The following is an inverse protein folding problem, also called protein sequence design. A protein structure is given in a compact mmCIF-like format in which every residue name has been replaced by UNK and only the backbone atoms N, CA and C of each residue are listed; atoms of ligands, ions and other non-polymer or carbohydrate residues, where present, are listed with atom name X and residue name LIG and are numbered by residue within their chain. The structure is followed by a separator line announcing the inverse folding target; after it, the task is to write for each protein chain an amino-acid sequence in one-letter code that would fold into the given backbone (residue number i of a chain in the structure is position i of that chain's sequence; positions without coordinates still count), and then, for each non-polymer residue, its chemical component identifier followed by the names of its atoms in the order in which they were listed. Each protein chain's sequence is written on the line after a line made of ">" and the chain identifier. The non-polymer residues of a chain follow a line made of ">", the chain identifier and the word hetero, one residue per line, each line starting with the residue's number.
data_IF_545073369688
#
_entry.id   IF_545073369688
#
_cell.length_a   1.000
_cell.length_b   1.000
_cell.length_c   1.000
_cell.angle_alpha   90.00
_cell.angle_beta   90.00
_cell.angle_gamma   90.00
#
_symmetry.space_group_name_H-M   'P 1'
#
loop_
_entity.id
_entity.type
_entity.pdbx_description
1 polymer ?
#
# COMPACT_ATOMS: atom_id res chain seq x y z
N UNK A 1 21.90 -8.33 2.49
CA UNK A 1 21.11 -8.77 2.69
C UNK A 1 20.01 -7.91 1.02
N UNK A 2 19.82 -8.69 0.19
CA UNK A 2 18.88 -7.28 -0.73
C UNK A 2 17.69 -7.43 -0.56
N UNK A 3 17.01 -6.00 -0.33
CA UNK A 3 15.72 -6.00 0.42
C UNK A 3 14.62 -5.65 -1.10
N UNK A 4 14.09 -7.10 -1.36
CA UNK A 4 13.35 -7.18 -2.55
C UNK A 4 12.50 -5.99 -3.11
N UNK A 5 12.41 -5.20 -4.05
CA UNK A 5 11.52 -4.02 -4.25
C UNK A 5 10.50 -4.96 -3.99
N UNK A 6 9.34 -4.23 -3.14
CA UNK A 6 7.77 -4.71 -3.36
C UNK A 6 7.65 -3.84 -4.23
N UNK A 7 7.11 -3.73 -5.17
CA UNK A 7 6.17 -3.33 -6.21
C UNK A 7 4.65 -3.37 -5.65
N UNK A 8 4.72 -4.39 -4.88
CA UNK A 8 3.01 -4.61 -4.40
C UNK A 8 2.66 -3.75 -3.75
N UNK A 9 3.43 -2.48 -3.11
CA UNK A 9 2.58 -1.63 -2.47
C UNK A 9 1.66 -0.12 -3.92
N UNK A 10 1.24 -0.66 -4.97
CA UNK A 10 0.70 0.13 -5.99
C UNK A 10 -0.75 -0.99 -5.69
N UNK A 11 -1.53 -0.13 -4.73
CA UNK A 11 -2.94 -0.56 -4.76
C UNK A 11 -4.14 -1.00 -5.73
N UNK A 12 -4.73 -1.26 -5.79
CA UNK A 12 -6.24 -1.25 -6.83
C UNK A 12 -5.94 -0.15 -8.03
N UNK A 13 -4.66 -0.42 -8.82
CA UNK A 13 -4.58 0.55 -10.10
C UNK A 13 -4.63 -0.23 -11.51
N UNK A 14 -5.06 0.71 -12.55
CA UNK A 14 -5.48 0.50 -13.51
C UNK A 14 -4.46 -0.71 -14.32
N UNK A 15 -4.16 -1.80 -15.04
CA UNK A 15 -3.44 -2.41 -15.32
C UNK A 15 -2.50 -1.41 -16.43
N UNK A 16 -2.51 -0.42 -16.90
CA UNK A 16 -1.69 0.60 -17.92
C UNK A 16 -0.85 0.98 -16.98
N UNK A 17 -1.43 1.74 -15.75
CA UNK A 17 -0.72 2.31 -14.87
C UNK A 17 0.59 2.12 -14.29
N UNK A 18 0.12 0.53 -13.98
CA UNK A 18 1.08 -0.03 -13.00
C UNK A 18 2.34 -0.57 -14.11
N UNK A 19 1.61 -0.43 -15.26
CA UNK A 19 2.80 -0.86 -16.69
C UNK A 19 3.88 -0.02 -16.72
N UNK A 20 3.13 0.84 -17.10
CA UNK A 20 4.10 2.51 -16.55
C UNK A 20 4.98 2.96 -15.59
N UNK A 21 4.43 2.46 -14.00
CA UNK A 21 6.10 2.29 -13.23
C UNK A 21 6.45 1.85 -13.24
N UNK A 22 6.42 0.51 -13.87
CA UNK A 22 7.48 -0.40 -14.09
C UNK A 22 8.67 0.05 -15.08
N UNK A 23 7.62 0.40 -15.82
CA UNK A 23 8.58 1.07 -17.31
C UNK A 23 9.24 2.39 -16.79
N UNK A 24 8.80 3.43 -16.14
CA UNK A 24 9.78 4.11 -15.30
C UNK A 24 10.87 4.03 -14.10
N UNK A 25 10.67 2.64 -13.32
CA UNK A 25 11.39 2.18 -12.76
C UNK A 25 12.71 1.63 -13.54
N UNK A 26 12.33 0.91 -14.78
CA UNK A 26 13.69 0.48 -15.61
C UNK A 26 14.24 1.41 -16.29
N UNK A 27 13.68 2.54 -16.99
CA UNK A 27 14.07 3.47 -17.26
C UNK A 27 14.85 5.07 -16.68
N UNK A 28 14.62 4.71 -15.03
CA UNK A 28 15.64 4.97 -13.59
C UNK A 28 17.12 5.04 -13.61
N UNK A 29 17.78 5.10 -14.29
CA UNK A 29 19.43 4.85 -14.88
C UNK A 29 20.08 6.08 -15.05
N UNK A 30 21.37 6.78 -14.65
CA UNK A 30 22.51 7.26 -14.93
C UNK A 30 23.61 6.77 -14.94
N UNK A 31 24.27 7.77 -15.42
CA UNK A 31 25.59 7.20 -16.46
C UNK A 31 26.28 8.63 -15.46
N UNK A 32 27.59 8.75 -14.71
CA UNK A 32 28.26 9.86 -14.43
C UNK A 32 29.40 9.16 -15.54
N UNK A 33 29.67 10.63 -15.76
CA UNK A 33 30.79 10.66 -16.63
C UNK A 33 32.27 10.64 -16.03
N UNK A 34 32.61 10.67 -15.37
CA UNK A 34 33.89 11.03 -14.36
C UNK A 34 33.85 9.44 -14.27
N UNK A 35 33.31 8.09 -13.93
CA UNK A 35 34.28 6.92 -13.81
C UNK A 35 33.90 6.20 -14.95
N UNK A 36 34.58 5.73 -15.09
CA UNK A 36 34.90 4.58 -16.18
C UNK A 36 34.41 4.00 -17.06
N UNK A 37 34.11 4.17 -17.87
CA UNK A 37 33.03 3.24 -18.89
C UNK A 37 32.64 1.96 -19.08
N UNK A 38 34.07 1.28 -18.86
CA UNK A 38 34.03 0.09 -18.02
C UNK A 38 33.28 -0.93 -17.28
N UNK A 39 33.24 -0.25 -16.23
CA UNK A 39 32.31 0.21 -15.17
C UNK A 39 30.78 -0.24 -15.56
N UNK A 40 30.63 0.51 -16.18
CA UNK A 40 29.13 -0.35 -16.53
C UNK A 40 28.54 -1.57 -17.15
N UNK A 41 30.03 -1.93 -18.01
CA UNK A 41 30.08 -2.92 -18.86
C UNK A 41 30.14 -4.00 -17.80
N UNK A 42 30.52 -3.99 -17.12
CA UNK A 42 31.01 -5.20 -15.99
C UNK A 42 29.76 -5.39 -15.17
N UNK A 43 28.92 -3.77 -14.42
CA UNK A 43 27.77 -3.63 -14.04
C UNK A 43 26.22 -4.25 -14.54
N UNK A 44 26.61 -3.82 -16.00
CA UNK A 44 25.60 -4.41 -17.31
C UNK A 44 25.26 -6.71 -17.26
N UNK A 45 26.55 -6.81 -16.98
CA UNK A 45 26.87 -8.00 -16.98
C UNK A 45 26.05 -8.92 -15.67
N UNK A 46 26.35 -8.32 -14.44
CA UNK A 46 25.58 -8.77 -13.07
C UNK A 46 24.22 -8.34 -13.30
N UNK A 47 23.39 -7.12 -14.18
CA UNK A 47 22.50 -7.02 -14.09
C UNK A 47 21.17 -7.76 -14.77
N UNK A 48 21.99 -8.15 -16.34
CA UNK A 48 21.86 -9.21 -16.76
C UNK A 48 21.66 -10.51 -16.49
N UNK A 49 22.48 -10.77 -15.40
CA UNK A 49 22.87 -12.12 -14.34
C UNK A 49 21.66 -12.47 -13.97
N UNK A 50 20.83 -11.03 -12.74
CA UNK A 50 19.86 -11.13 -11.92
C UNK A 50 18.44 -11.09 -12.40
N UNK A 51 18.51 -10.36 -13.68
CA UNK A 51 17.13 -10.18 -14.60
C UNK A 51 16.44 -11.76 -15.08
N UNK A 52 17.94 -12.53 -15.34
CA UNK A 52 17.44 -14.17 -15.58
C UNK A 52 17.48 -14.86 -14.39
N UNK A 53 17.66 -14.66 -13.01
CA UNK A 53 17.65 -15.13 -12.26
C UNK A 53 15.91 -14.93 -11.49
N UNK A 54 15.70 -13.50 -11.52
CA UNK A 54 14.12 -12.91 -10.93
C UNK A 54 13.11 -13.68 -12.04
N UNK A 55 13.64 -14.10 -13.76
CA UNK A 55 12.86 -14.52 -14.74
C UNK A 55 12.58 -16.06 -14.40
N UNK A 56 13.48 -16.58 -14.08
CA UNK A 56 13.59 -18.51 -13.35
C UNK A 56 12.47 -18.69 -12.00
N UNK A 57 13.02 -17.62 -10.86
CA UNK A 57 12.01 -17.16 -9.76
C UNK A 57 10.60 -17.04 -9.62
N UNK A 58 9.98 -16.39 -11.16
CA UNK A 58 8.18 -16.60 -11.52
C UNK A 58 8.66 -14.35 -10.83
N UNK A 59 9.57 -14.08 -10.85
CA UNK A 59 9.16 -12.45 -10.28
C UNK A 59 9.52 -11.56 -11.80
N UNK A 60 8.32 -11.89 -12.46
CA UNK A 60 8.48 -11.25 -13.80
C UNK A 60 8.60 -9.24 -13.69
N UNK A 61 8.09 -8.95 -12.45
CA UNK A 61 8.20 -7.20 -12.55
C UNK A 61 9.93 -7.03 -11.94
N UNK A 62 10.36 -7.51 -11.27
CA UNK A 62 11.75 -6.95 -10.97
C UNK A 62 12.73 -7.41 -12.50
N UNK A 63 12.37 -8.57 -12.90
CA UNK A 63 13.27 -9.23 -14.03
C UNK A 63 13.02 -8.15 -15.46
N UNK A 64 11.52 -7.55 -15.70
CA UNK A 64 10.86 -6.73 -16.28
C UNK A 64 11.85 -5.60 -16.37
N UNK A 65 11.88 -4.62 -15.09
CA UNK A 65 12.62 -3.56 -14.48
C UNK A 65 14.00 -3.97 -14.90
N UNK A 66 14.82 -4.70 -14.68
CA UNK A 66 16.20 -5.52 -14.88
C UNK A 66 16.74 -5.05 -16.52
N UNK A 67 15.17 -5.83 -17.14
CA UNK A 67 15.50 -6.08 -18.77
C UNK A 67 15.51 -4.60 -19.05
N UNK A 68 14.86 -3.83 -18.94
CA UNK A 68 14.56 -2.66 -19.23
C UNK A 68 15.57 -1.65 -19.03
N UNK A 69 16.09 -1.55 -17.55
CA UNK A 69 17.53 -0.74 -17.25
C UNK A 69 18.48 -1.47 -18.18
N UNK A 70 18.76 -2.53 -17.76
CA UNK A 70 19.82 -3.05 -19.03
C UNK A 70 19.72 -2.27 -20.53
N UNK A 71 18.37 -2.56 -21.26
CA UNK A 71 18.55 -1.76 -22.46
C UNK A 71 18.65 -0.03 -22.69
N UNK A 72 17.75 0.43 -21.70
CA UNK A 72 18.14 1.97 -21.45
C UNK A 72 19.50 2.12 -21.23
N UNK A 73 20.37 1.32 -20.42
CA UNK A 73 21.52 1.96 -20.14
C UNK A 73 22.69 1.97 -21.57
N UNK A 74 22.73 0.78 -21.93
CA UNK A 74 23.69 0.36 -23.28
C UNK A 74 23.07 1.01 -24.50
N UNK A 75 21.82 1.45 -24.56
CA UNK A 75 21.35 1.82 -26.14
C UNK A 75 21.14 3.20 -26.03
N UNK A 76 20.65 3.98 -24.60
CA UNK A 76 20.53 5.47 -24.44
C UNK A 76 21.63 6.17 -23.71
N UNK A 77 21.87 5.51 -22.80
CA UNK A 77 22.64 6.69 -21.69
C UNK A 77 24.11 6.46 -21.66
N UNK A 78 24.57 5.41 -21.65
CA UNK A 78 26.29 5.01 -22.17
C UNK A 78 26.68 5.79 -23.27
N UNK A 79 25.84 6.10 -24.60
CA UNK A 79 26.02 6.81 -25.92
C UNK A 79 26.72 8.03 -25.32
N UNK A 80 26.66 8.95 -24.03
CA UNK A 80 26.72 10.31 -23.50
C UNK A 80 27.90 10.20 -23.33
N UNK A 81 28.62 8.86 -23.04
CA UNK A 81 30.10 8.98 -22.12
C UNK A 81 30.99 9.55 -22.76
N UNK A 82 32.03 9.93 -22.71
CA UNK A 82 32.99 10.62 -22.97
C UNK A 82 34.04 9.57 -23.70
N UNK A 83 34.14 8.55 -23.00
CA UNK A 83 34.87 7.48 -23.07
C UNK A 83 34.28 6.18 -23.95
N UNK A 84 33.31 6.63 -24.23
CA UNK A 84 32.54 5.58 -25.31
C UNK A 84 33.06 4.76 -26.16
N UNK A 85 34.13 5.75 -27.13
CA UNK A 85 34.61 5.33 -28.30
C UNK A 85 35.59 4.45 -28.43
N UNK A 86 36.04 4.22 -27.49
CA UNK A 86 37.02 3.17 -26.95
C UNK A 86 36.09 1.76 -26.61
N UNK A 87 35.25 1.80 -26.16
CA UNK A 87 34.43 0.39 -26.12
C UNK A 87 33.48 -0.51 -27.43
N UNK A 88 33.92 -0.31 -28.47
CA UNK A 88 33.38 -0.63 -29.60
C UNK A 88 33.05 -1.85 -29.68
N UNK A 89 34.00 -3.26 -29.16
CA UNK A 89 34.02 -4.12 -29.30
C UNK A 89 32.71 -4.78 -28.50
N UNK A 90 32.81 -4.63 -26.88
CA UNK A 90 32.15 -4.85 -26.55
C UNK A 90 30.47 -4.24 -26.43
N UNK A 91 30.28 -3.12 -26.95
CA UNK A 91 28.91 -2.58 -27.81
C UNK A 91 28.23 -3.21 -28.85
N UNK A 92 29.21 -3.85 -29.59
CA UNK A 92 28.55 -4.57 -30.32
C UNK A 92 28.00 -5.87 -29.82
N UNK A 93 28.65 -6.72 -29.06
CA UNK A 93 28.39 -7.84 -28.87
C UNK A 93 27.11 -7.83 -28.14
N UNK A 94 27.20 -6.47 -26.94
CA UNK A 94 25.99 -6.25 -26.33
C UNK A 94 24.83 -5.85 -27.36
N UNK A 95 24.65 -5.69 -28.20
CA UNK A 95 23.87 -4.35 -28.59
C UNK A 95 23.14 -5.92 -29.59
N UNK A 96 24.01 -6.88 -30.43
CA UNK A 96 23.55 -7.86 -30.90
C UNK A 96 22.83 -8.79 -29.74
N UNK A 97 23.38 -8.93 -28.40
CA UNK A 97 22.53 -9.90 -27.56
C UNK A 97 21.82 -9.10 -27.57
N UNK A 98 20.92 -7.51 -26.63
CA UNK A 98 19.62 -6.75 -26.81
C UNK A 98 18.85 -7.32 -28.06
N UNK A 99 19.20 -6.99 -29.03
CA UNK A 99 18.55 -7.65 -30.54
C UNK A 99 17.85 -8.83 -30.43
N UNK A 100 18.64 -9.75 -30.16
CA UNK A 100 18.53 -11.26 -30.66
C UNK A 100 18.14 -12.35 -29.34
N UNK A 101 18.31 -11.51 -28.21
CA UNK A 101 17.84 -12.28 -26.74
C UNK A 101 16.42 -11.33 -25.82
N UNK A 102 17.52 -10.20 -25.43
CA UNK A 102 16.73 -9.53 -24.41
C UNK A 102 15.53 -8.45 -24.72
N UNK A 103 15.44 -7.81 -26.04
CA UNK A 103 14.36 -7.21 -26.78
C UNK A 103 12.88 -8.40 -26.77
N UNK A 104 12.97 -9.58 -27.57
CA UNK A 104 12.18 -10.63 -27.43
C UNK A 104 11.86 -11.17 -26.27
N UNK A 105 12.52 -11.41 -25.33
CA UNK A 105 12.26 -12.03 -23.65
C UNK A 105 11.69 -11.17 -23.26
N UNK A 106 12.10 -9.77 -23.53
CA UNK A 106 11.35 -8.50 -22.73
C UNK A 106 9.43 -7.92 -22.99
N UNK A 107 9.43 -8.36 -24.31
CA UNK A 107 8.45 -7.82 -25.15
C UNK A 107 6.99 -8.96 -24.32
N UNK A 108 7.61 -10.43 -24.53
CA UNK A 108 6.49 -11.55 -24.40
C UNK A 108 6.61 -11.70 -22.30
N UNK A 109 7.73 -10.72 -21.46
CA UNK A 109 7.23 -10.14 -20.49
C UNK A 109 6.64 -9.42 -20.02
N UNK A 110 6.41 -8.28 -20.93
CA UNK A 110 5.29 -7.09 -20.80
C UNK A 110 4.00 -7.50 -21.21
N UNK A 111 3.73 -8.20 -22.11
CA UNK A 111 2.57 -9.25 -22.57
C UNK A 111 1.67 -10.01 -21.28
N UNK A 112 3.30 -10.69 -20.92
CA UNK A 112 2.68 -11.80 -19.69
C UNK A 112 2.14 -10.49 -18.36
N UNK A 113 2.85 -9.51 -17.76
CA UNK A 113 2.39 -8.55 -17.21
C UNK A 113 1.44 -7.85 -16.77
N UNK A 114 0.79 -7.79 -18.18
CA UNK A 114 -0.09 -6.99 -18.78
C UNK A 114 -1.37 -7.68 -18.74
N UNK A 115 -1.38 -9.03 -19.37
CA UNK A 115 -2.72 -9.83 -19.23
C UNK A 115 -2.68 -10.14 -17.34
N UNK A 116 -1.82 -10.80 -16.90
CA UNK A 116 -1.97 -10.83 -15.11
C UNK A 116 -2.67 -9.64 -14.30
N UNK A 117 -2.25 -8.20 -14.81
CA UNK A 117 -3.22 -7.19 -14.13
C UNK A 117 -4.20 -7.22 -14.76
N UNK A 118 -4.50 -7.37 -16.08
CA UNK A 118 -6.61 -7.02 -16.46
C UNK A 118 -6.98 -8.11 -15.58
N UNK A 119 -6.55 -9.42 -15.30
CA UNK A 119 -7.13 -10.53 -15.12
C UNK A 119 -7.48 -10.11 -13.04
N UNK A 120 -6.52 -9.28 -12.26
CA UNK A 120 -6.15 -8.82 -11.33
C UNK A 120 -7.33 -7.83 -11.03
N UNK A 121 -7.16 -7.05 -12.25
CA UNK A 121 -8.26 -5.94 -11.72
C UNK A 121 -9.61 -6.45 -12.66
N UNK A 122 -10.41 -7.07 -13.66
CA UNK A 122 -11.25 -7.86 -13.74
C UNK A 122 -11.80 -8.47 -12.57
N UNK A 123 -10.94 -9.36 -12.05
CA UNK A 123 -11.33 -9.54 -10.70
C UNK A 123 -11.86 -8.73 -9.34
N UNK A 124 -11.31 -7.79 -9.33
CA UNK A 124 -11.51 -6.50 -8.69
C UNK A 124 -13.03 -5.88 -8.99
N UNK A 125 -13.32 -5.58 -10.02
CA UNK A 125 -14.49 -5.56 -10.67
C UNK A 125 -15.54 -6.35 -10.41
N UNK A 126 -15.75 -7.22 -10.31
CA UNK A 126 -16.41 -8.57 -10.27
C UNK A 126 -16.75 -8.24 -8.72
N UNK A 127 -15.76 -8.59 -8.06
CA UNK A 127 -15.99 -8.71 -6.44
C UNK A 127 -16.74 -7.41 -5.89
N UNK A 128 -16.32 -6.42 -6.72
CA UNK A 128 -17.30 -4.86 -6.27
C UNK A 128 -18.45 -5.17 -6.53
N UNK A 129 -18.95 -5.17 -7.85
CA UNK A 129 -20.14 -5.45 -8.23
C UNK A 129 -20.75 -6.38 -7.92
N UNK A 130 -20.41 -7.89 -7.48
CA UNK A 130 -21.32 -8.87 -6.37
C UNK A 130 -21.08 -8.07 -4.84
N UNK A 131 -20.63 -7.28 -4.16
CA UNK A 131 -20.98 -6.46 -3.37
C UNK A 131 -22.10 -5.61 -3.50
N UNK A 132 -22.09 -4.75 -4.11
CA UNK A 132 -22.98 -3.94 -4.38
C UNK A 132 -24.51 -4.80 -5.05
N UNK A 133 -24.51 -6.03 -5.28
CA UNK A 133 -25.44 -6.61 -5.89
C UNK A 133 -26.33 -7.10 -4.11
N UNK A 134 -25.43 -7.41 -3.78
CA UNK A 134 -25.76 -8.10 -2.29
C UNK A 134 -26.36 -7.42 -1.70
N UNK A 135 -25.62 -5.96 -1.18
CA UNK A 135 -26.29 -5.05 -0.86
C UNK A 135 -28.07 -4.68 -0.94
N UNK A 136 -27.97 -4.34 -2.66
CA UNK A 136 -29.07 -4.39 -2.34
C UNK A 136 -30.39 -4.98 -2.24
N UNK A 137 -30.24 -6.54 -2.58
CA UNK A 137 -30.45 -8.02 -2.50
C UNK A 137 -31.24 -7.46 -0.79
N UNK A 138 -29.96 -7.59 -0.15
CA UNK A 138 -30.26 -7.34 1.38
C UNK A 138 -31.30 -6.09 1.96
N UNK A 139 -31.35 -4.92 0.64
CA UNK A 139 -32.39 -3.67 0.87
C UNK A 139 -33.48 -4.39 0.63
N UNK A 140 -33.91 -5.44 -0.40
CA UNK A 140 -35.11 -5.65 -0.83
C UNK A 140 -35.40 -6.57 -0.41
N UNK A 141 -35.03 -7.41 0.30
CA UNK A 141 -35.43 -8.49 1.28
C UNK A 141 -35.90 -7.60 2.85
N UNK A 142 -35.04 -6.73 3.24
CA UNK A 142 -35.83 -6.01 4.46
C UNK A 142 -36.95 -4.96 4.06
N UNK A 143 -36.81 -4.51 2.71
CA UNK A 143 -38.19 -3.77 2.44
C UNK A 143 -39.67 -4.76 2.27
N UNK A 144 -39.04 -5.72 1.81
CA UNK A 144 -40.33 -6.90 1.43
C UNK A 144 -40.94 -7.34 2.77
N UNK A 145 -39.49 -7.72 3.95
CA UNK A 145 -40.08 -7.85 5.22
C UNK A 145 -41.04 -7.15 6.16
N UNK A 146 -40.73 -5.53 5.94
CA UNK A 146 -41.50 -4.18 6.74
C UNK A 146 -42.98 -4.43 5.69
N UNK A 147 -42.84 -4.72 3.99
CA UNK A 147 -44.32 -4.51 3.64
C UNK A 147 -45.20 -5.85 4.30
N UNK A 148 -44.18 -6.85 4.44
CA UNK A 148 -45.21 -8.02 4.76
C UNK A 148 -46.06 -7.83 6.25
N UNK A 149 -44.59 -7.63 7.25
CA UNK A 149 -45.34 -6.83 8.78
C UNK A 149 -46.27 -5.96 8.36
N UNK A 150 -46.25 -4.68 7.85
CA UNK A 150 -47.50 -3.75 7.75
C UNK A 150 -48.42 -4.73 7.40
N UNK A 151 -48.88 -5.59 6.21
CA UNK A 151 -50.46 -5.89 5.92
C UNK A 151 -50.37 -6.91 7.41
N UNK A 152 -49.59 -7.64 8.15
CA UNK A 152 -49.90 -8.56 8.73
C UNK A 152 -50.48 -7.78 10.25
N UNK A 153 -50.12 -6.37 10.48
CA UNK A 153 -50.66 -5.78 11.36
C UNK A 153 -51.85 -5.27 10.91
N UNK A 154 -52.26 -4.63 9.64
CA UNK A 154 -53.37 -4.34 8.96
C UNK A 154 -54.35 -5.41 9.44
N UNK A 155 -53.95 -7.04 8.94
CA UNK A 155 -54.99 -7.94 8.88
C UNK A 155 -55.57 -8.36 10.65
N UNK A 156 -54.62 -8.14 11.09
CA UNK A 156 -54.85 -8.34 12.93
C UNK A 156 -55.67 -6.73 13.48
N UNK A 157 -55.57 -5.57 12.60
CA UNK A 157 -56.50 -4.34 13.05
C UNK A 157 -57.97 -4.34 12.24
N UNK A 158 -57.87 -5.60 12.10
CA UNK A 158 -59.47 -5.73 11.52
C UNK A 158 -60.55 -7.01 12.65
N UNK A 159 -59.94 -7.34 13.58
CA UNK A 159 -59.84 -8.15 14.44
C UNK A 159 -60.72 -7.35 16.30
N UNK A 160 -61.75 -6.62 15.87
CA UNK A 160 -62.03 -6.01 17.21
C UNK A 160 -62.47 -6.96 18.19
N UNK A 161 -61.22 -6.02 18.84
CA UNK A 161 -60.78 -6.67 20.52
C UNK A 161 -61.84 -6.33 21.29
N UNK A 162 -62.90 -7.52 21.92
CA UNK A 162 -63.74 -6.59 23.28
C UNK A 162 -62.92 -6.20 24.43
N UNK A 163 -63.12 -4.94 24.82
CA UNK A 163 -62.00 -4.29 25.75
C UNK A 163 -62.08 -4.78 27.20
N UNK A 164 -61.48 -6.41 27.62
CA UNK A 164 -61.40 -7.10 28.77
C UNK A 164 -60.81 -5.73 30.01
N UNK A 165 -61.03 -4.35 30.01
CA UNK A 165 -60.48 -3.26 31.38
C UNK A 165 -62.06 -4.02 31.90
N UNK A 166 -61.69 -4.65 33.48
CA UNK A 166 -62.74 -4.33 34.68
C UNK A 166 -63.22 -2.77 34.67
N UNK A 167 -64.49 -2.31 34.98
CA UNK A 167 -64.74 -0.84 34.95
C UNK A 167 -64.61 -0.42 36.05
N UNK A 168 -63.32 -1.02 37.23
CA UNK A 168 -63.01 0.01 38.55
C UNK A 168 -61.25 0.43 37.88
N UNK A 169 -60.83 0.45 37.18
CA UNK A 169 -59.50 0.35 37.17
C UNK A 169 -59.29 1.81 36.35
N UNK A 170 -60.23 3.06 36.53
CA UNK A 170 -59.59 3.96 36.19
C UNK A 170 -58.31 5.03 36.57
N UNK A 171 -57.06 4.68 35.93
CA UNK A 171 -56.09 5.42 36.15
C UNK A 171 -56.59 6.73 35.58
N UNK A 172 -57.04 7.89 36.72
CA UNK A 172 -56.98 9.65 36.75
C UNK A 172 -55.39 9.73 35.94
N UNK A 173 -55.33 10.01 34.91
CA UNK A 173 -54.47 10.72 34.26
C UNK A 173 -54.85 11.95 34.07
N UNK A 174 -54.35 12.57 35.13
CA UNK A 174 -54.22 14.34 35.59
C UNK A 174 -54.21 15.15 34.56
N UNK A 175 -54.81 15.71 33.55
CA UNK A 175 -55.06 16.91 32.65
C UNK A 175 -54.06 17.57 32.88
N UNK A 176 -53.21 18.03 33.95
CA UNK A 176 -52.16 18.74 34.04
C UNK A 176 -51.08 18.10 33.43
N UNK A 177 -50.48 17.03 33.15
CA UNK A 177 -49.60 15.54 32.46
C UNK A 177 -49.38 15.42 31.77
N UNK A 178 -49.97 15.70 30.75
CA UNK A 178 -49.62 15.42 29.18
C UNK A 178 -47.93 15.14 29.12
N UNK A 179 -47.75 13.63 28.44
CA UNK A 179 -45.99 13.73 28.18
C UNK A 179 -45.95 14.23 27.18
N UNK A 180 -45.69 15.54 27.22
CA UNK A 180 -44.79 16.00 26.18
C UNK A 180 -43.69 15.26 25.17
N UNK A 181 -44.45 14.29 24.17
CA UNK A 181 -43.05 14.06 23.31
C UNK A 181 -41.78 14.81 22.93
N UNK A 182 -40.75 14.66 23.69
CA UNK A 182 -39.07 15.48 23.06
C UNK A 182 -39.72 15.44 21.67
N UNK A 183 -38.93 16.92 21.62
CA UNK A 183 -39.16 17.61 19.85
C UNK A 183 -38.31 16.91 19.10
N UNK A 184 -39.30 17.20 18.06
CA UNK A 184 -38.64 15.91 16.79
C UNK A 184 -37.36 16.42 16.31
N UNK A 185 -36.87 17.42 16.57
CA UNK A 185 -36.02 18.48 15.58
C UNK A 185 -34.49 18.10 16.64
N UNK A 186 -34.51 17.70 17.83
CA UNK A 186 -33.67 17.04 19.22
C UNK A 186 -33.43 15.40 18.21
N UNK A 187 -34.03 15.27 17.72
CA UNK A 187 -33.45 13.47 17.33
C UNK A 187 -32.47 13.61 16.29
N UNK A 188 -32.41 14.72 15.55
CA UNK A 188 -31.63 15.10 14.29
C UNK A 188 -30.55 15.50 14.74
N UNK A 189 -30.30 16.33 15.84
CA UNK A 189 -28.96 15.88 16.44
C UNK A 189 -28.20 15.08 17.60
N UNK A 190 -28.88 14.00 17.73
CA UNK A 190 -28.30 12.94 18.01
C UNK A 190 -27.13 12.36 16.75
N UNK A 191 -25.65 12.22 16.99
CA UNK A 191 -24.93 12.00 16.55
C UNK A 191 -24.13 10.68 17.19
N UNK A 192 -24.72 9.41 16.45
CA UNK A 192 -24.37 8.49 16.88
C UNK A 192 -22.87 8.24 16.58
N UNK A 193 -21.89 7.57 17.81
CA UNK A 193 -20.55 7.02 17.45
C UNK A 193 -20.02 6.88 16.14
N UNK A 194 -21.44 6.32 15.30
CA UNK A 194 -20.71 6.08 13.70
C UNK A 194 -21.32 7.00 12.72
N UNK A 195 -21.38 8.43 13.48
CA UNK A 195 -21.56 9.62 12.51
C UNK A 195 -20.45 10.34 12.19
N UNK A 196 -19.22 9.88 13.06
CA UNK A 196 -18.24 11.26 12.87
C UNK A 196 -17.24 11.08 11.50
N UNK A 197 -17.58 12.08 10.80
CA UNK A 197 -17.01 12.54 9.57
C UNK A 197 -15.50 12.39 9.40
N UNK A 198 -14.60 11.10 9.33
CA UNK A 198 -13.51 10.63 8.88
C UNK A 198 -13.45 11.31 6.93
N UNK A 199 -13.84 12.76 6.89
CA UNK A 199 -13.73 13.16 5.47
C UNK A 199 -13.57 14.78 5.35
N UNK A 200 -12.89 15.24 5.21
CA UNK A 200 -12.31 16.35 4.41
C UNK A 200 -13.49 17.47 4.13
N UNK A 201 -14.78 17.87 4.85
CA UNK A 201 -15.26 19.36 5.05
C UNK A 201 -15.40 19.68 6.12
N UNK A 202 -14.96 20.58 6.37
CA UNK A 202 -15.04 21.27 7.52
C UNK A 202 -15.32 22.93 7.08
N UNK A 203 -16.83 22.91 7.04
CA UNK A 203 -16.93 24.63 6.71
C UNK A 203 -18.09 25.31 7.85
N UNK A 204 -18.20 24.84 8.72
CA UNK A 204 -19.08 25.43 9.88
C UNK A 204 -19.13 24.99 11.66
N UNK A 205 -18.31 24.88 11.83
CA UNK A 205 -18.11 24.85 13.20
C UNK A 205 -17.58 26.05 14.54
N UNK A 206 -18.03 26.49 15.28
CA UNK A 206 -17.19 27.18 16.26
C UNK A 206 -16.23 26.36 17.70
N UNK A 207 -15.12 26.54 17.50
CA UNK A 207 -13.95 26.38 18.70
C UNK A 207 -14.43 25.55 19.48
N UNK A 208 -13.67 23.75 18.67
CA UNK A 208 -12.74 23.21 20.08
C UNK A 208 -11.69 22.56 19.77
N UNK A 209 -11.22 22.77 20.63
CA UNK A 209 -9.50 22.68 20.58
C UNK A 209 -9.16 20.92 20.62
N UNK A 210 -9.30 20.61 19.56
CA UNK A 210 -8.17 19.07 19.89
C UNK A 210 -7.28 18.91 18.52
N UNK A 211 -5.85 19.16 19.30
CA UNK A 211 -4.63 19.22 18.32
C UNK A 211 -4.85 17.53 17.92
N UNK A 212 -4.70 16.84 16.72
CA UNK A 212 -4.23 15.72 16.25
C UNK A 212 -3.07 16.34 15.12
N UNK A 213 -2.54 14.99 15.02
CA UNK A 213 -0.71 15.57 14.25
C UNK A 213 -1.23 15.23 12.83
N UNK A 214 -1.50 16.45 11.87
CA UNK A 214 -1.54 15.61 10.24
C UNK A 214 -0.38 15.02 10.07
N UNK A 215 -0.52 13.88 9.30
CA UNK A 215 0.26 13.10 8.83
C UNK A 215 0.65 13.45 7.39
N UNK A 216 1.86 13.87 7.69
CA UNK A 216 2.07 14.65 6.14
C UNK A 216 2.03 13.33 5.35
N UNK A 217 1.42 13.50 3.85
CA UNK A 217 1.28 12.48 3.17
C UNK A 217 2.88 12.43 2.19
N UNK A 218 4.31 12.20 2.87
CA UNK A 218 5.46 11.82 1.93
C UNK A 218 5.25 10.46 1.16
N UNK A 219 4.51 11.22 0.05
CA UNK A 219 4.85 10.20 -1.63
C UNK A 219 6.18 9.51 -1.33
N UNK A 220 6.13 8.34 -0.87
CA UNK A 220 8.27 7.63 -0.95
C UNK A 220 8.34 7.69 -2.41
N UNK A 221 9.61 8.12 -2.67
CA UNK A 221 10.15 7.56 -4.44
C UNK A 221 10.56 6.27 -4.12
N UNK A 222 9.30 5.63 -4.22
CA UNK A 222 10.03 3.89 -3.97
C UNK A 222 10.18 3.41 -5.47
N UNK A 223 11.23 4.46 -5.93
CA UNK A 223 12.32 3.45 -7.12
C UNK A 223 13.95 3.59 -6.38
N UNK A 224 14.09 2.44 -5.50
CA UNK A 224 14.84 2.75 -4.88
C UNK A 224 16.85 2.88 -6.04
N UNK A 225 17.37 3.88 -5.97
CA UNK A 225 18.61 4.13 -6.61
C UNK A 225 19.20 2.55 -6.72
N UNK A 226 19.84 1.76 -7.43
CA UNK A 226 20.64 1.04 -7.20
C UNK A 226 22.01 1.77 -7.45
N UNK A 227 22.31 2.63 -6.68
CA UNK A 227 23.92 2.81 -7.06
C UNK A 227 24.84 1.28 -7.26
N UNK A 228 25.15 1.14 -8.14
CA UNK A 228 26.46 0.90 -8.57
C UNK A 228 27.94 0.75 -8.22
N UNK A 229 27.34 0.42 -6.26
CA UNK A 229 28.80 0.24 -5.72
C UNK A 229 29.49 -0.81 -5.50
N UNK A 230 30.01 -1.13 -6.62
CA UNK A 230 30.78 -3.08 -6.37
C UNK A 230 31.75 -2.91 -4.90
N UNK A 231 31.06 -3.40 -3.70
CA UNK A 231 32.60 -3.50 -2.98
C UNK A 231 32.81 -5.19 -3.15
N UNK A 232 34.41 -4.67 -3.33
CA UNK A 232 34.99 -5.54 -3.58
C UNK A 232 36.10 -6.29 -2.27
N UNK A 233 35.33 -7.42 -2.32
CA UNK A 233 36.37 -7.89 -1.29
C UNK A 233 38.36 -8.47 -2.01
N UNK A 234 39.10 -7.67 -1.15
CA UNK A 234 40.49 -8.24 -1.09
C UNK A 234 40.66 -7.90 0.49
N UNK A 235 40.93 -9.66 0.86
CA UNK A 235 41.80 -9.51 1.98
C UNK A 235 43.36 -9.61 1.52
N UNK A 236 43.47 -8.61 2.27
CA UNK A 236 45.09 -8.22 3.10
C UNK A 236 45.43 -7.50 4.24
N UNK A 237 45.78 -8.74 5.10
CA UNK A 237 46.03 -7.66 6.97
C UNK A 237 47.15 -6.87 6.83
N UNK A 238 46.46 -5.75 7.19
CA UNK A 238 47.86 -5.00 7.91
C UNK A 238 46.75 -3.96 9.32
N UNK A 239 46.89 -4.76 10.39
CA UNK A 239 46.31 -3.72 11.99
C UNK A 239 47.01 -2.34 11.41
N UNK A 240 46.66 -1.16 11.65
CA UNK A 240 46.99 0.05 11.92
C UNK A 240 46.48 1.12 13.30
N UNK A 241 46.55 0.88 14.19
CA UNK A 241 45.52 1.47 15.04
C UNK A 241 45.79 3.33 14.50
N UNK A 242 44.25 3.75 14.23
CA UNK A 242 44.37 5.10 14.26
C UNK A 242 43.73 6.03 15.96
N UNK A 243 44.48 7.06 15.82
CA UNK A 243 44.17 8.08 17.44
C UNK A 243 42.00 8.28 17.59
N UNK A 244 41.93 8.73 18.38
CA UNK A 244 40.78 8.89 19.10
C UNK A 244 40.95 9.71 18.87
N UNK A 245 40.55 11.05 18.26
CA UNK A 245 39.98 12.27 18.21
C UNK A 245 39.18 12.66 16.26
N UNK A 246 37.85 12.61 16.80
CA UNK A 246 37.05 12.83 15.66
C UNK A 246 35.56 12.47 15.34
N UNK A 247 35.43 12.74 16.96
CA UNK A 247 33.62 12.67 17.09
C UNK A 247 33.75 14.05 17.01
N UNK A 248 32.52 14.69 15.77
CA UNK A 248 31.94 15.84 15.57
C UNK A 248 30.93 15.80 16.18
N UNK A 249 30.46 16.77 17.28
CA UNK A 249 29.51 17.12 18.33
C UNK A 249 27.92 17.21 17.06
N UNK A 250 26.92 16.15 17.55
CA UNK A 250 25.61 16.31 16.52
C UNK A 250 24.98 17.58 17.00
N UNK A 251 24.51 18.16 16.20
CA UNK A 251 23.41 19.11 16.48
C UNK A 251 22.48 18.66 16.41
N UNK A 252 21.51 19.09 17.77
CA UNK A 252 20.50 18.75 18.29
C UNK A 252 19.23 18.16 17.41
N UNK A 253 19.74 16.75 17.29
CA UNK A 253 18.57 15.48 17.34
C UNK A 253 18.21 14.71 17.68
N UNK A 254 17.10 15.05 18.13
CA UNK A 254 16.09 13.95 19.45
C UNK A 254 16.82 12.64 19.16
N UNK A 255 17.08 12.21 20.15
CA UNK A 255 17.66 10.89 20.49
C UNK A 255 16.45 9.79 19.47
N UNK A 256 17.32 9.00 18.78
CA UNK A 256 17.00 7.67 17.79
C UNK A 256 15.92 6.71 18.75
N UNK A 257 15.76 6.34 20.07
CA UNK A 257 15.68 5.51 20.72
C UNK A 257 14.87 6.10 22.15
N UNK A 258 13.66 6.21 22.49
CA UNK A 258 12.49 6.80 23.32
C UNK A 258 12.59 5.38 24.15
N UNK A 259 12.47 5.78 25.78
CA UNK A 259 12.62 4.66 26.59
C UNK A 259 10.81 4.49 26.49
N UNK A 260 10.30 2.78 26.69
CA UNK A 260 9.16 3.12 26.64
C UNK A 260 8.52 3.48 27.57
N UNK A 261 7.29 4.07 28.52
CA UNK A 261 7.05 4.74 29.14
C UNK A 261 6.23 3.78 30.16
N UNK A 262 5.87 2.65 29.33
CA UNK A 262 4.87 1.52 29.49
C UNK A 262 4.82 0.30 29.91
N UNK A 263 6.17 0.06 30.30
CA UNK A 263 6.62 -1.30 30.77
C UNK A 263 6.96 -1.57 32.71
N UNK A 264 6.10 -1.83 33.43
CA UNK A 264 6.65 -2.31 34.78
C UNK A 264 7.01 -3.42 34.36
N UNK A 265 8.27 -3.87 34.97
CA UNK A 265 8.76 -5.08 35.30
C UNK A 265 8.47 -5.54 36.68
N UNK A 266 7.01 -6.74 36.48
CA UNK A 266 6.72 -7.06 37.55
C UNK A 266 7.38 -9.06 38.36
N UNK A 267 8.67 -8.62 39.08
CA UNK A 267 9.27 -9.48 39.38
C UNK A 267 8.61 -11.20 40.03
N UNK A 268 7.19 -10.75 40.55
CA UNK A 268 6.89 -11.80 41.01
C UNK A 268 5.74 -12.29 40.20
N UNK A 269 5.58 -12.12 38.68
CA UNK A 269 4.61 -12.97 37.52
C UNK A 269 5.84 -14.38 36.74
N UNK A 270 4.47 -15.14 36.89
CA UNK A 270 5.06 -16.62 36.37
C UNK A 270 4.37 -16.58 35.17
N UNK A 271 5.84 -16.67 34.56
CA UNK A 271 5.34 -16.83 33.21
C UNK A 271 5.67 -18.54 32.71
N UNK A 272 4.52 -18.78 31.91
CA UNK A 272 5.13 -20.02 31.39
C UNK A 272 5.22 -20.34 30.01
N UNK A 273 6.39 -20.52 29.64
CA UNK A 273 6.72 -20.74 28.11
C UNK A 273 6.24 -21.88 27.46
N UNK A 274 5.97 -21.89 26.21
CA UNK A 274 4.96 -23.49 25.57
C UNK A 274 6.18 -23.89 24.20
N UNK A 275 6.48 -24.11 24.32
CA UNK A 275 7.49 -24.26 23.04
C UNK A 275 6.76 -24.84 22.17
N UNK A 276 6.38 -24.92 20.39
CA UNK A 276 4.89 -24.85 19.93
C UNK A 276 5.68 -25.73 18.03
N UNK A 277 6.89 -26.03 18.67
CA UNK A 277 8.07 -27.10 17.80
C UNK A 277 7.47 -28.62 18.11
N UNK A 278 6.66 -29.68 17.31
CA UNK A 278 6.75 -30.65 17.25
C UNK A 278 7.25 -31.44 15.90
#
# INVERSE_FOLDING_TARGET
>A
MSKAVNNMSMGVVEPQERMKHLSHCGNFIDVDKNQPVTRYYRSGTEMLRMANVYLREGNHENAFILYLRYMTLFIEKIRQHPDYGNVKAEVRDINKRIKDEIMPTTEKLRAKLLAHYQREYEQFLANKEAERVKELERERERERQRQRELASRQAVGSSVIPSLIPANLHVLIDDGTQPSAPDLDLLDQVVYPNDFPTGANRTNLPGSGLLLPTGDASSDKTCQHWFLYTHAPLWTGLYRPVPASGFHPHPNDPPLFMEAQHIQKDAHTKIKVIDLRR
#
